data_IF_873348793306
#
_entry.id   IF_873348793306
#
_cell.length_a   1.000
_cell.length_b   1.000
_cell.length_c   1.000
_cell.angle_alpha   90.00
_cell.angle_beta   90.00
_cell.angle_gamma   90.00
#
_symmetry.space_group_name_H-M   'P 1'
#
loop_
_entity.id
_entity.type
_entity.pdbx_description
1 polymer ?
#
# COMPACT_ATOMS: atom_id res chain seq x y z
N UNK A 1 34.89 7.16 55.31
CA UNK A 1 36.11 6.59 54.41
C UNK A 1 35.20 5.06 54.09
N UNK A 2 34.38 5.75 53.02
CA UNK A 2 33.92 4.12 52.03
C UNK A 2 34.44 3.71 51.14
N UNK A 3 35.15 2.90 50.83
CA UNK A 3 36.19 2.06 49.81
C UNK A 3 35.06 1.75 48.73
N UNK A 4 35.10 2.09 47.46
CA UNK A 4 34.12 2.34 46.24
C UNK A 4 35.15 0.84 45.75
N UNK A 5 34.80 -0.61 45.29
CA UNK A 5 34.87 -1.40 44.72
C UNK A 5 34.80 -1.60 43.45
N UNK A 6 35.91 -0.88 42.49
CA UNK A 6 35.58 -0.98 41.66
C UNK A 6 35.89 -2.30 40.48
N UNK A 7 34.46 -2.19 39.99
CA UNK A 7 34.69 -4.10 39.27
C UNK A 7 35.21 -3.34 37.80
N UNK A 8 36.62 -4.68 37.69
CA UNK A 8 37.32 -4.78 36.21
C UNK A 8 36.34 -4.81 34.99
N UNK A 9 36.67 -3.42 34.04
CA UNK A 9 35.95 -3.79 32.97
C UNK A 9 36.06 -5.40 32.27
N UNK A 10 35.27 -5.90 31.78
CA UNK A 10 35.49 -7.48 30.81
C UNK A 10 35.87 -6.51 29.71
N UNK A 11 37.08 -7.70 28.85
CA UNK A 11 37.37 -7.01 27.87
C UNK A 11 36.08 -7.76 26.99
N UNK A 12 35.80 -6.77 26.08
CA UNK A 12 34.82 -7.57 24.73
C UNK A 12 35.32 -8.00 24.32
N UNK A 13 35.00 -9.57 23.79
CA UNK A 13 35.38 -9.99 23.20
C UNK A 13 35.17 -9.55 21.35
N UNK A 14 36.28 -9.61 20.14
CA UNK A 14 35.95 -8.76 18.92
C UNK A 14 34.80 -9.69 18.53
N UNK A 15 33.53 -9.18 18.18
CA UNK A 15 32.36 -9.83 17.51
C UNK A 15 32.87 -10.57 16.18
N UNK A 16 33.21 -11.84 16.05
CA UNK A 16 33.41 -12.43 15.41
C UNK A 16 32.21 -12.19 14.20
N UNK A 17 32.24 -11.38 12.72
CA UNK A 17 31.26 -11.39 11.96
C UNK A 17 30.76 -13.03 11.15
N UNK A 18 30.21 -12.85 11.87
CA UNK A 18 28.92 -13.74 11.84
C UNK A 18 28.74 -13.93 10.18
N UNK A 19 28.45 -14.53 8.91
CA UNK A 19 27.87 -14.48 7.92
C UNK A 19 27.09 -13.44 7.66
N UNK A 20 26.76 -12.56 7.47
CA UNK A 20 25.13 -11.42 6.95
C UNK A 20 24.59 -12.36 6.27
N UNK A 21 23.68 -13.04 6.83
CA UNK A 21 22.46 -13.45 6.08
C UNK A 21 21.50 -11.81 5.90
N UNK A 22 20.94 -11.89 4.74
CA UNK A 22 20.36 -10.86 4.63
C UNK A 22 18.77 -11.61 5.03
N UNK A 23 17.64 -10.50 5.94
CA UNK A 23 16.53 -10.21 5.88
C UNK A 23 15.61 -11.83 4.78
N UNK A 24 16.13 -10.70 3.71
CA UNK A 24 15.68 -11.33 2.68
C UNK A 24 16.10 -13.07 2.04
N UNK A 25 16.70 -13.89 2.83
CA UNK A 25 17.72 -14.95 2.81
C UNK A 25 16.37 -16.24 2.90
N UNK A 26 15.77 -15.46 4.13
CA UNK A 26 14.37 -16.26 4.46
C UNK A 26 13.20 -16.60 3.86
N UNK A 27 13.14 -18.00 3.45
CA UNK A 27 12.33 -18.59 2.51
C UNK A 27 10.69 -18.68 3.24
N UNK A 28 9.62 -18.42 3.38
CA UNK A 28 7.96 -18.54 4.02
C UNK A 28 7.39 -19.28 2.83
N UNK A 29 6.69 -19.61 3.45
CA UNK A 29 5.78 -21.44 2.49
C UNK A 29 5.32 -20.11 1.64
N UNK A 30 4.67 -18.83 1.93
CA UNK A 30 3.87 -18.20 0.92
C UNK A 30 3.96 -17.25 -0.18
N UNK A 31 5.88 -17.44 -0.26
CA UNK A 31 6.67 -16.75 -1.41
C UNK A 31 8.15 -16.32 -0.58
N UNK A 32 8.70 -15.37 -1.32
CA UNK A 32 10.08 -15.06 -0.86
C UNK A 32 9.48 -13.92 0.36
N UNK A 33 10.49 -13.67 0.91
CA UNK A 33 11.16 -12.05 2.06
C UNK A 33 10.84 -11.13 1.46
N UNK A 34 11.41 -11.31 0.10
CA UNK A 34 11.42 -9.94 -0.37
C UNK A 34 11.79 -10.31 -2.59
N UNK A 35 10.25 -10.37 -2.55
CA UNK A 35 10.06 -10.45 -3.85
C UNK A 35 10.45 -9.86 -5.00
N UNK A 36 11.25 -9.90 -5.96
CA UNK A 36 11.22 -8.81 -7.26
C UNK A 36 9.94 -7.90 -7.48
N UNK A 37 10.42 -6.47 -7.30
CA UNK A 37 9.64 -5.45 -7.48
C UNK A 37 9.00 -5.36 -8.59
N UNK A 38 7.84 -4.54 -8.11
CA UNK A 38 6.94 -4.53 -9.75
C UNK A 38 7.77 -4.05 -11.16
N UNK A 39 8.49 -3.22 -10.80
CA UNK A 39 9.25 -2.65 -11.73
C UNK A 39 10.42 -3.49 -12.27
N UNK A 40 11.22 -4.66 -11.41
CA UNK A 40 11.86 -5.51 -11.99
C UNK A 40 11.67 -6.64 -12.53
N UNK A 41 10.26 -6.76 -12.35
CA UNK A 41 9.27 -7.52 -13.34
C UNK A 41 8.90 -7.05 -14.32
N UNK A 42 9.48 -5.75 -15.36
CA UNK A 42 9.29 -4.69 -15.81
C UNK A 42 7.63 -4.53 -16.26
N UNK A 43 7.12 -4.39 -14.94
CA UNK A 43 5.72 -3.82 -14.52
C UNK A 43 6.08 -2.13 -14.99
N UNK A 44 5.13 -1.36 -15.42
CA UNK A 44 5.44 -0.40 -15.92
C UNK A 44 4.05 0.66 -15.70
N UNK A 45 3.65 1.51 -15.49
CA UNK A 45 1.91 2.51 -15.69
C UNK A 45 2.39 3.52 -15.67
N UNK A 46 1.97 3.81 -16.33
CA UNK A 46 2.23 5.86 -17.35
C UNK A 46 0.60 6.18 -17.62
N UNK A 47 0.19 7.53 -17.67
CA UNK A 47 -0.58 8.05 -17.89
C UNK A 47 -0.14 9.17 -19.10
N UNK A 48 -1.31 8.85 -20.62
CA UNK A 48 -0.67 9.79 -21.63
C UNK A 48 -1.53 10.51 -22.21
N UNK A 49 -1.36 11.16 -23.50
CA UNK A 49 -3.06 11.52 -23.93
C UNK A 49 -3.64 10.26 -24.71
N UNK A 50 -3.36 9.04 -24.78
CA UNK A 50 -3.96 8.19 -24.96
C UNK A 50 -4.80 7.11 -24.10
N UNK A 51 -4.35 7.72 -23.04
CA UNK A 51 -4.58 7.18 -21.57
C UNK A 51 -4.01 6.40 -20.45
N UNK A 52 -4.68 5.39 -20.02
CA UNK A 52 -3.36 4.99 -18.95
C UNK A 52 -2.73 3.31 -19.77
N UNK A 53 -1.10 3.36 -19.80
CA UNK A 53 -0.28 2.30 -20.16
C UNK A 53 -0.24 2.06 -18.85
N UNK A 54 -1.02 0.80 -18.25
CA UNK A 54 -0.77 -0.04 -17.38
C UNK A 54 -0.90 -1.39 -17.22
N UNK A 55 0.20 -2.48 -18.13
CA UNK A 55 -0.22 -3.60 -18.59
C UNK A 55 -0.75 -4.64 -17.09
N UNK A 56 -1.01 -5.68 -16.78
CA UNK A 56 -1.45 -6.77 -16.40
C UNK A 56 -0.45 -7.67 -15.88
N UNK A 57 0.42 -7.94 -15.14
CA UNK A 57 1.52 -8.50 -15.21
C UNK A 57 1.44 -9.62 -13.90
N UNK A 58 -0.09 -10.28 -13.69
CA UNK A 58 -0.03 -10.93 -12.50
C UNK A 58 0.36 -12.37 -13.23
N UNK A 59 0.77 -12.31 -14.56
CA UNK A 59 1.24 -13.75 -14.85
C UNK A 59 2.49 -14.17 -14.32
N UNK A 60 3.28 -13.14 -14.18
CA UNK A 60 4.55 -12.94 -13.84
C UNK A 60 5.18 -13.73 -12.53
N UNK A 61 4.05 -14.23 -11.83
CA UNK A 61 4.22 -14.33 -10.87
C UNK A 61 3.40 -16.07 -10.10
N UNK A 62 4.17 -16.81 -9.39
CA UNK A 62 3.72 -18.11 -9.45
C UNK A 62 2.94 -18.31 -7.90
N UNK A 63 2.73 -17.50 -7.23
CA UNK A 63 1.58 -17.80 -6.27
C UNK A 63 0.51 -16.73 -5.94
N UNK A 64 -0.29 -17.14 -5.80
CA UNK A 64 -2.27 -16.41 -6.05
C UNK A 64 -1.40 -15.49 -5.22
N UNK A 65 -0.96 -15.13 -3.79
CA UNK A 65 -0.20 -13.69 -3.09
C UNK A 65 0.26 -12.97 -4.01
N UNK A 66 1.35 -13.00 -4.53
CA UNK A 66 1.89 -12.48 -5.25
C UNK A 66 1.44 -12.03 -6.63
N UNK A 67 0.41 -13.21 -7.14
CA UNK A 67 -0.28 -11.85 -7.90
C UNK A 67 -1.29 -11.14 -7.79
N UNK A 68 -1.89 -10.78 -6.85
CA UNK A 68 -2.52 -10.22 -6.22
C UNK A 68 -1.72 -8.88 -5.69
N UNK A 69 -0.89 -9.13 -5.20
CA UNK A 69 0.49 -7.77 -5.02
C UNK A 69 1.09 -6.88 -6.17
N UNK A 70 1.51 -7.70 -7.09
CA UNK A 70 1.27 -7.05 -8.51
C UNK A 70 0.12 -6.48 -9.06
N UNK A 71 -1.24 -6.76 -8.44
CA UNK A 71 -2.34 -6.51 -9.35
C UNK A 71 -2.63 -4.85 -8.25
N UNK A 72 -2.28 -4.91 -7.22
CA UNK A 72 -3.02 -4.21 -6.12
C UNK A 72 -1.40 -3.30 -6.81
N UNK A 73 -0.31 -3.76 -7.03
CA UNK A 73 0.61 -2.51 -7.42
C UNK A 73 0.59 -1.77 -8.63
N UNK A 74 -0.08 -2.36 -9.46
CA UNK A 74 -0.75 -1.73 -10.68
C UNK A 74 -2.27 -0.76 -10.01
N UNK A 75 -2.97 -1.09 -9.48
CA UNK A 75 -4.27 -0.22 -9.14
C UNK A 75 -3.71 0.87 -8.34
N UNK A 76 -2.69 1.07 -7.10
CA UNK A 76 -2.00 1.81 -6.66
C UNK A 76 -1.04 2.65 -7.71
N UNK A 77 -0.83 2.66 -8.45
CA UNK A 77 0.30 3.51 -9.44
C UNK A 77 -1.40 4.33 -10.37
N UNK A 78 -2.15 3.59 -10.78
CA UNK A 78 -3.22 4.31 -11.47
C UNK A 78 -3.40 5.22 -10.77
N UNK A 79 -3.94 4.69 -9.36
CA UNK A 79 -4.74 5.81 -8.60
C UNK A 79 -3.56 6.68 -8.45
N UNK A 80 -2.26 6.55 -8.11
CA UNK A 80 -1.32 7.56 -7.73
C UNK A 80 -1.36 8.82 -9.06
N UNK A 81 -1.36 8.00 -10.50
CA UNK A 81 -1.44 8.89 -11.81
C UNK A 81 -2.30 9.78 -11.83
N UNK A 82 -3.74 9.24 -11.65
CA UNK A 82 -5.50 9.78 -11.04
C UNK A 82 -5.25 11.18 -10.23
N UNK A 83 -4.29 10.56 -9.48
CA UNK A 83 -4.41 11.99 -7.95
C UNK A 83 -3.31 12.80 -8.51
N UNK A 84 -2.24 12.79 -8.91
CA UNK A 84 -1.52 13.83 -9.50
C UNK A 84 -2.18 14.56 -10.73
N UNK A 85 -2.63 13.97 -11.52
CA UNK A 85 -3.88 14.40 -12.54
C UNK A 85 -4.29 15.63 -11.72
N UNK A 86 -4.75 15.08 -11.05
CA UNK A 86 -6.37 16.05 -10.18
C UNK A 86 -5.76 16.92 -9.09
N UNK A 87 -4.34 16.94 -9.09
CA UNK A 87 -4.03 17.14 -7.47
C UNK A 87 -4.85 16.93 -6.10
N UNK A 88 -4.80 15.48 -6.36
CA UNK A 88 -5.66 15.49 -4.87
C UNK A 88 -4.42 14.63 -4.23
N UNK A 89 -4.47 15.13 -3.11
CA UNK A 89 -3.26 14.54 -2.18
C UNK A 89 -3.71 13.14 -0.99
N UNK A 90 -2.90 12.22 -1.05
CA UNK A 90 -3.11 11.13 -0.31
C UNK A 90 -1.82 10.76 0.42
N UNK A 91 -1.51 9.63 1.08
CA UNK A 91 -0.36 9.21 1.81
C UNK A 91 -0.92 7.76 2.18
N UNK A 92 0.32 6.38 1.64
CA UNK A 92 0.14 5.36 2.61
C UNK A 92 -0.41 5.22 3.91
N UNK A 93 -0.83 4.33 4.25
CA UNK A 93 -1.48 4.08 5.70
C UNK A 93 -0.77 2.21 6.61
N UNK A 94 -1.06 2.15 7.67
CA UNK A 94 -1.01 1.04 7.78
C UNK A 94 -0.08 -0.17 7.96
N UNK A 95 -0.35 -1.23 6.90
CA UNK A 95 0.47 -2.28 6.51
C UNK A 95 1.47 -1.92 5.33
N UNK A 96 0.60 -1.18 4.17
CA UNK A 96 1.41 -0.38 3.17
C UNK A 96 1.84 0.33 3.31
N UNK A 97 2.46 1.20 4.18
CA UNK A 97 3.56 2.29 4.63
C UNK A 97 4.44 1.47 4.96
N UNK A 98 4.08 0.50 6.02
CA UNK A 98 5.15 -0.35 7.02
C UNK A 98 6.02 -1.11 5.84
N UNK A 99 5.43 -1.77 4.94
CA UNK A 99 5.72 -2.81 3.50
C UNK A 99 6.55 -1.70 3.13
N UNK A 100 6.58 -0.19 2.23
CA UNK A 100 6.91 0.33 1.63
C UNK A 100 8.06 1.09 2.13
N UNK A 101 8.39 1.37 3.79
CA UNK A 101 9.55 1.91 4.43
C UNK A 101 10.49 0.06 4.62
N UNK A 102 9.77 -1.06 4.88
CA UNK A 102 10.54 -2.19 5.49
C UNK A 102 11.44 -2.81 4.56
N UNK A 103 10.40 -3.12 3.71
CA UNK A 103 10.49 -4.49 2.26
C UNK A 103 10.91 -3.64 1.02
N UNK A 104 10.60 -2.35 1.07
CA UNK A 104 10.43 -1.77 -0.62
C UNK A 104 9.41 -1.97 -1.07
N UNK A 105 8.22 -2.57 -0.57
CA UNK A 105 7.48 -2.94 -1.40
C UNK A 105 6.64 -3.56 -0.47
N UNK A 106 5.40 -4.88 -1.02
CA UNK A 106 4.93 -5.35 0.06
C UNK A 106 5.21 -6.20 1.64
N UNK A 107 4.66 -6.78 2.42
CA UNK A 107 5.26 -7.42 3.40
C UNK A 107 4.78 -8.93 2.82
N UNK A 108 5.59 -9.75 2.68
CA UNK A 108 4.95 -10.84 1.99
C UNK A 108 3.91 -11.56 2.34
N UNK A 109 3.18 -11.26 3.32
CA UNK A 109 2.07 -12.27 3.64
C UNK A 109 0.27 -11.17 3.55
N UNK A 110 1.21 -9.55 2.92
CA UNK A 110 -0.03 -9.23 2.73
C UNK A 110 -0.41 -8.82 1.46
N UNK A 111 -1.55 -8.47 1.35
CA UNK A 111 -2.26 -9.10 -0.02
C UNK A 111 -3.42 -7.65 -0.65
N UNK A 112 -3.55 -6.47 0.21
CA UNK A 112 -4.23 -4.85 0.00
C UNK A 112 -3.33 -4.02 0.35
N UNK A 113 -3.85 -2.83 -0.22
CA UNK A 113 -3.29 -1.39 -0.42
C UNK A 113 -4.30 -0.63 0.58
N UNK A 114 -3.72 -0.20 1.72
CA UNK A 114 -3.97 1.17 2.21
C UNK A 114 -3.47 2.58 1.72
N UNK A 115 -4.78 3.29 2.08
CA UNK A 115 -4.26 4.74 1.44
C UNK A 115 -4.90 5.99 2.59
N UNK A 116 -5.15 6.76 2.50
CA UNK A 116 -5.36 7.72 3.30
C UNK A 116 -5.62 8.99 2.56
N UNK A 117 -6.80 10.30 2.71
CA UNK A 117 -6.79 11.54 2.18
C UNK A 117 -7.20 12.00 2.97
N UNK A 118 -7.04 13.35 2.55
CA UNK A 118 -8.26 14.18 3.28
C UNK A 118 -9.73 14.27 2.80
N UNK A 119 -10.93 14.54 3.61
CA UNK A 119 -12.50 14.49 3.33
C UNK A 119 -12.19 14.88 2.10
N UNK A 120 -11.65 16.56 1.66
CA UNK A 120 -12.04 17.36 0.37
C UNK A 120 -11.08 16.63 -0.44
N UNK A 121 -10.17 16.24 -0.70
CA UNK A 121 -9.40 15.03 -2.08
C UNK A 121 -9.87 13.99 -2.45
N UNK A 122 -10.48 13.50 -0.80
CA UNK A 122 -11.74 11.70 -1.47
C UNK A 122 -12.94 12.64 -2.85
N UNK A 123 -13.59 13.29 -1.67
CA UNK A 123 -14.59 13.98 -2.54
C UNK A 123 -14.48 14.15 -3.91
N UNK A 124 -13.13 14.84 -4.04
CA UNK A 124 -12.65 15.41 -5.46
C UNK A 124 -12.53 14.04 -6.27
N UNK A 125 -11.44 12.86 -6.04
CA UNK A 125 -11.27 11.51 -5.71
C UNK A 125 -12.42 10.74 -6.54
N UNK A 126 -13.79 10.74 -5.80
CA UNK A 126 -15.06 9.82 -5.96
C UNK A 126 -15.37 10.98 -7.46
N UNK A 127 -15.40 12.35 -7.56
CA UNK A 127 -16.26 12.56 -8.83
C UNK A 127 -15.04 12.17 -9.97
N UNK A 128 -14.16 12.14 -10.04
CA UNK A 128 -13.07 11.74 -10.97
C UNK A 128 -13.17 10.36 -11.64
N UNK A 129 -13.10 9.55 -10.25
CA UNK A 129 -12.84 8.12 -10.53
C UNK A 129 -13.62 7.34 -11.06
N UNK A 130 -14.54 7.33 -10.76
CA UNK A 130 -16.34 7.43 -11.99
C UNK A 130 -16.49 7.36 -13.25
N UNK A 131 -14.92 7.99 -14.10
CA UNK A 131 -15.27 8.61 -15.24
C UNK A 131 -13.99 8.20 -16.10
N UNK A 132 -13.13 8.04 -15.37
CA UNK A 132 -11.61 8.01 -16.19
C UNK A 132 -10.94 7.36 -15.51
N UNK A 133 -11.15 6.50 -14.74
CA UNK A 133 -10.72 4.50 -14.89
C UNK A 133 -10.82 4.10 -15.74
N UNK A 134 -9.50 3.14 -15.64
CA UNK A 134 -9.20 2.16 -16.90
C UNK A 134 -10.74 1.04 -16.89
N UNK A 135 -10.87 0.79 -18.08
CA UNK A 135 -12.17 0.18 -18.33
C UNK A 135 -12.09 -1.59 -17.49
N UNK A 136 -10.91 -1.80 -17.26
CA UNK A 136 -10.89 -2.87 -16.66
C UNK A 136 -10.76 -3.25 -15.19
N UNK A 137 -10.38 -1.86 -14.35
CA UNK A 137 -10.91 -1.35 -13.24
C UNK A 137 -12.25 -0.97 -12.87
N UNK A 138 -13.08 -1.70 -11.99
CA UNK A 138 -14.46 -1.86 -11.31
C UNK A 138 -13.93 -0.57 -10.47
N UNK A 139 -14.71 0.13 -9.74
CA UNK A 139 -14.82 1.14 -9.09
C UNK A 139 -15.80 0.95 -8.08
N UNK A 140 -15.73 0.04 -7.07
CA UNK A 140 -17.23 0.05 -6.29
C UNK A 140 -17.09 1.03 -5.07
N UNK A 141 -18.03 1.18 -5.15
CA UNK A 141 -18.66 2.70 -4.26
C UNK A 141 -20.22 2.20 -3.89
N UNK A 142 -20.92 3.26 -2.54
CA UNK A 142 -22.36 2.94 -2.25
C UNK A 142 -23.02 3.09 -4.04
N UNK A 143 -23.11 4.04 -5.26
CA UNK A 143 -23.78 4.20 -5.90
C UNK A 143 -23.52 2.77 -6.70
N UNK A 144 -22.31 2.16 -7.18
CA UNK A 144 -22.53 1.28 -8.10
C UNK A 144 -22.31 -0.27 -7.58
N UNK A 145 -22.60 -0.29 -6.15
CA UNK A 145 -22.71 -1.81 -5.18
C UNK A 145 -23.92 -1.40 -4.15
N UNK A 146 -25.40 -1.44 -4.66
CA UNK A 146 -26.50 -1.27 -3.84
C UNK A 146 -26.31 -1.82 -2.76
N UNK A 147 -25.10 -2.85 -2.61
CA UNK A 147 -24.96 -4.23 -1.83
C UNK A 147 -24.36 -2.88 -0.39
N UNK A 148 -23.26 -2.27 -0.61
CA UNK A 148 -22.79 -1.30 0.07
C UNK A 148 -23.84 -0.17 0.80
N UNK A 149 -25.04 -0.05 0.52
CA UNK A 149 -25.76 1.07 1.24
C UNK A 149 -26.16 0.30 2.21
N UNK A 150 -25.82 -0.96 2.92
CA UNK A 150 -26.66 -1.23 4.00
C UNK A 150 -26.11 -0.87 5.61
N UNK A 151 -25.45 0.41 6.04
CA UNK A 151 -25.70 0.97 6.99
C UNK A 151 -26.51 1.81 6.87
N UNK A 152 -27.82 2.17 7.38
CA UNK A 152 -28.71 3.53 7.38
C UNK A 152 -28.27 4.09 9.24
N UNK A 153 -26.74 4.77 8.68
CA UNK A 153 -26.63 6.12 9.70
C UNK A 153 -27.40 6.77 9.46
N UNK A 154 -28.83 6.72 10.39
CA UNK A 154 -29.77 8.43 9.91
C UNK A 154 -28.75 8.69 11.56
N UNK A 155 -28.15 10.12 10.77
CA UNK A 155 -27.66 10.71 11.00
C UNK A 155 -28.95 11.77 10.93
N UNK A 156 -30.03 12.23 11.93
CA UNK A 156 -30.56 13.41 12.38
C UNK A 156 -30.35 14.82 12.05
N UNK A 157 -30.73 15.12 10.75
CA UNK A 157 -30.76 16.36 10.34
C UNK A 157 -31.31 17.12 11.66
N UNK A 158 -30.77 17.83 12.44
CA UNK A 158 -31.61 18.42 14.00
C UNK A 158 -31.95 19.73 12.88
N UNK A 159 -33.47 19.69 12.99
CA UNK A 159 -34.40 20.77 12.89
C UNK A 159 -33.84 22.30 12.70
N UNK A 160 -33.88 22.76 12.20
CA UNK A 160 -33.11 24.29 12.51
C UNK A 160 -34.35 24.67 13.66
N UNK A 161 -34.89 24.79 14.84
CA UNK A 161 -35.71 25.44 15.59
C UNK A 161 -35.72 27.24 14.67
N UNK A 162 -36.88 27.58 14.09
CA UNK A 162 -37.15 28.67 14.11
C UNK A 162 -37.52 29.29 15.25
N UNK A 163 -37.13 30.14 16.19
CA UNK A 163 -37.58 31.34 16.50
C UNK A 163 -37.56 32.58 16.06
#
# INVERSE_FOLDING_TARGET
>A
MAKHNYLNPRKLDPVKKSMTRSRCDMKIEIGDMCPKLYTELRGKCELDSKGFNCPDIRHMANTSMRQSQLVMTRLLRIFDLLAAKHNIRYWLSSGTLLGAARHKGFIPWDHDVDIEMPMQDYIAFFKVASKELPNDIFYQNSHTDTNLESAKTQVPLSRSTKK
#
